data_IF_854989996537
#
_entry.id   IF_854989996537
#
_cell.length_a   1.000
_cell.length_b   1.000
_cell.length_c   1.000
_cell.angle_alpha   90.00
_cell.angle_beta   90.00
_cell.angle_gamma   90.00
#
_symmetry.space_group_name_H-M   'P 1'
#
loop_
_entity.id
_entity.type
_entity.pdbx_description
1 polymer ?
#
# COMPACT_ATOMS: atom_id res chain seq x y z
N UNK A 1 8.46 -1.51 -6.19
CA UNK A 1 7.94 -2.10 -5.77
C UNK A 1 6.95 -3.06 -6.04
N UNK A 2 6.53 -3.75 -5.34
CA UNK A 2 5.80 -5.05 -5.75
C UNK A 2 4.20 -4.62 -4.69
N UNK A 3 3.18 -4.46 -5.37
CA UNK A 3 1.88 -4.12 -4.95
C UNK A 3 0.99 -5.99 -5.09
N UNK A 4 0.33 -5.87 -3.59
CA UNK A 4 -0.11 -6.82 -3.41
C UNK A 4 -1.33 -6.72 -2.92
N UNK A 5 -2.64 -6.88 -2.91
CA UNK A 5 -3.91 -6.19 -2.32
C UNK A 5 -4.12 -7.57 -1.79
N UNK A 6 -4.15 -7.77 -0.47
CA UNK A 6 -5.13 -8.68 0.81
C UNK A 6 -6.76 -8.25 1.15
N UNK A 7 -7.51 -9.06 0.30
CA UNK A 7 -8.82 -9.08 0.88
C UNK A 7 -9.30 -10.28 1.97
N UNK A 8 -10.06 -9.80 2.91
CA UNK A 8 -11.15 -10.47 3.84
C UNK A 8 -12.19 -11.03 3.77
N UNK A 9 -12.18 -12.00 2.94
CA UNK A 9 -13.75 -12.32 2.41
C UNK A 9 -14.46 -12.81 3.66
N UNK A 10 -15.67 -11.94 3.87
CA UNK A 10 -16.51 -12.41 5.08
C UNK A 10 -17.58 -12.86 4.50
N UNK A 11 -17.81 -13.44 3.18
CA UNK A 11 -18.95 -14.11 2.93
C UNK A 11 -18.78 -15.45 2.91
N UNK A 12 -17.73 -16.19 2.75
CA UNK A 12 -17.21 -17.64 2.79
C UNK A 12 -16.94 -17.77 4.51
N UNK A 13 -17.33 -19.13 4.70
CA UNK A 13 -17.19 -20.27 5.64
C UNK A 13 -16.93 -20.78 5.48
N UNK A 14 -15.00 -21.42 6.05
CA UNK A 14 -14.50 -20.30 7.15
C UNK A 14 -14.15 -19.04 6.10
N UNK A 15 -14.27 -17.95 6.86
CA UNK A 15 -13.73 -16.72 6.62
C UNK A 15 -12.05 -16.81 5.60
N UNK A 16 -12.38 -16.29 4.67
CA UNK A 16 -10.66 -16.40 3.66
C UNK A 16 -10.35 -15.31 3.42
N UNK A 17 -8.77 -15.04 3.41
CA UNK A 17 -8.21 -14.03 3.30
C UNK A 17 -7.40 -14.42 1.66
N UNK A 18 -7.67 -14.01 0.73
CA UNK A 18 -7.77 -13.42 -0.45
C UNK A 18 -6.46 -12.67 -1.12
N UNK A 19 -5.65 -13.12 -1.80
CA UNK A 19 -4.04 -12.57 -2.21
C UNK A 19 -4.01 -12.03 -3.33
N UNK A 20 -3.88 -11.16 -4.23
CA UNK A 20 -3.90 -10.56 -5.40
C UNK A 20 -2.51 -9.69 -5.19
N UNK A 21 -1.72 -10.51 -6.63
CA UNK A 21 -0.89 -9.48 -7.13
C UNK A 21 -1.19 -8.93 -7.84
N UNK A 22 -1.34 -7.22 -7.71
CA UNK A 22 -1.70 -6.47 -8.56
C UNK A 22 -0.27 -6.06 -9.70
N UNK A 23 0.92 -5.74 -9.92
CA UNK A 23 1.95 -5.48 -10.25
C UNK A 23 3.13 -5.12 -9.86
N UNK A 24 4.29 -5.00 -10.49
CA UNK A 24 5.58 -4.92 -10.26
C UNK A 24 5.54 -2.69 -10.62
N UNK A 25 5.42 -2.09 -9.68
CA UNK A 25 6.07 -0.80 -10.05
C UNK A 25 7.35 -0.54 -9.91
N UNK A 26 7.78 -0.07 -11.30
CA UNK A 26 9.29 1.26 -10.80
C UNK A 26 9.01 1.99 -10.14
N UNK A 27 9.65 2.41 -9.02
CA UNK A 27 9.40 3.41 -8.22
C UNK A 27 11.46 4.15 -8.81
N UNK A 28 11.05 5.42 -9.33
CA UNK A 28 12.43 5.61 -8.98
C UNK A 28 13.27 6.59 -7.85
N UNK A 29 12.34 7.27 -7.38
CA UNK A 29 12.49 7.43 -5.71
C UNK A 29 12.18 6.95 -4.83
N UNK A 30 12.74 6.89 -3.92
CA UNK A 30 12.14 5.59 -2.81
C UNK A 30 11.96 6.31 -1.83
N UNK A 31 11.47 7.95 -1.76
CA UNK A 31 10.98 8.83 -0.22
C UNK A 31 9.90 8.11 -0.20
N UNK A 32 9.44 8.10 0.97
CA UNK A 32 7.58 8.24 1.62
C UNK A 32 6.70 9.22 0.64
N UNK A 33 7.06 10.36 0.17
CA UNK A 33 6.20 10.81 -0.63
C UNK A 33 6.12 10.61 -2.19
N UNK A 34 7.38 10.11 -2.73
CA UNK A 34 7.00 9.44 -3.59
C UNK A 34 6.32 7.99 -3.78
N UNK A 35 6.96 7.32 -3.10
CA UNK A 35 6.04 5.79 -2.86
C UNK A 35 4.62 6.19 -2.57
N UNK A 36 4.17 7.28 -1.98
CA UNK A 36 2.73 7.57 -1.44
C UNK A 36 2.23 7.95 -2.62
N UNK A 37 2.57 9.19 -3.78
CA UNK A 37 1.48 9.88 -4.55
C UNK A 37 1.84 8.44 -5.92
N UNK A 38 3.11 7.53 -5.69
CA UNK A 38 2.91 6.11 -7.07
C UNK A 38 1.50 5.22 -6.52
N UNK A 39 1.94 5.02 -5.16
CA UNK A 39 0.58 4.33 -4.70
C UNK A 39 -0.68 4.90 -4.75
N UNK A 40 -1.03 5.97 -4.62
CA UNK A 40 -1.89 6.85 -4.96
C UNK A 40 -2.26 6.74 -6.34
N UNK A 41 -1.79 7.38 -7.37
CA UNK A 41 -1.99 6.95 -8.67
C UNK A 41 -2.34 5.33 -9.08
N UNK A 42 -1.25 4.52 -8.65
CA UNK A 42 -2.01 3.50 -9.04
C UNK A 42 -3.02 2.59 -8.66
N UNK A 43 -3.33 3.33 -7.44
CA UNK A 43 -4.63 2.41 -6.87
C UNK A 43 -6.26 3.30 -7.73
N UNK A 44 -6.14 4.50 -7.81
CA UNK A 44 -6.64 5.12 -8.58
C UNK A 44 -6.80 4.48 -10.64
N UNK A 45 -6.10 3.80 -10.87
CA UNK A 45 -5.70 3.45 -12.25
C UNK A 45 -6.75 1.61 -11.80
N UNK A 46 -6.62 1.26 -10.53
CA UNK A 46 -7.54 0.00 -10.31
C UNK A 46 -9.13 0.55 -10.47
N UNK A 47 -9.31 1.77 -9.70
CA UNK A 47 -10.95 2.13 -9.34
C UNK A 47 -11.11 1.89 -8.06
N UNK A 48 -9.44 1.34 -6.94
CA UNK A 48 -9.48 1.41 -5.75
C UNK A 48 -9.64 2.75 -4.79
N UNK A 49 -10.31 2.48 -4.19
CA UNK A 49 -10.31 4.08 -3.38
C UNK A 49 -9.53 3.62 -2.47
N UNK A 50 -8.31 4.63 -2.43
CA UNK A 50 -7.50 4.85 -1.29
C UNK A 50 -7.71 5.39 0.27
N UNK A 51 -9.16 5.73 0.50
CA UNK A 51 -9.82 5.43 2.23
C UNK A 51 -10.07 4.40 2.31
N UNK A 52 -10.11 3.42 1.50
CA UNK A 52 -11.02 1.91 1.68
C UNK A 52 -9.69 1.26 2.08
N UNK A 53 -8.85 1.65 1.66
CA UNK A 53 -7.22 0.82 1.66
C UNK A 53 -6.37 0.80 2.81
N UNK A 54 -6.51 0.00 3.76
CA UNK A 54 -5.67 -0.04 5.19
C UNK A 54 -4.19 -0.76 4.97
N UNK A 55 -3.35 0.18 4.93
CA UNK A 55 -1.61 -0.20 4.28
C UNK A 55 -1.22 -0.61 5.99
N UNK A 56 -0.39 -2.20 5.95
CA UNK A 56 0.69 -2.07 6.33
C UNK A 56 1.65 -2.34 5.65
N UNK A 57 2.80 -1.11 5.43
CA UNK A 57 3.85 -1.18 5.05
C UNK A 57 4.95 -1.35 5.13
N UNK A 58 5.64 -2.99 4.72
CA UNK A 58 6.61 -3.98 5.14
C UNK A 58 7.75 -3.32 4.26
N UNK A 59 8.61 -2.33 5.10
CA UNK A 59 9.72 -1.99 5.01
C UNK A 59 10.79 -3.37 5.35
N UNK A 60 11.51 -3.46 4.53
CA UNK A 60 12.86 -4.33 4.86
C UNK A 60 13.66 -3.01 5.55
N UNK A 61 13.89 -2.82 6.89
CA UNK A 61 13.68 -1.26 7.65
C UNK A 61 15.39 -0.71 6.95
N UNK A 62 15.28 0.15 6.07
CA UNK A 62 16.69 1.39 6.03
C UNK A 62 16.19 2.49 5.19
N UNK A 63 15.00 2.64 4.21
CA UNK A 63 14.79 3.21 3.70
C UNK A 63 13.28 4.51 4.19
N UNK A 64 12.65 3.88 4.96
CA UNK A 64 11.62 4.78 5.33
C UNK A 64 11.90 5.61 6.17
N UNK A 65 12.96 5.85 6.88
CA UNK A 65 13.68 6.49 7.89
C UNK A 65 14.24 7.43 7.45
N UNK A 66 13.68 8.79 6.47
CA UNK A 66 13.40 9.80 6.95
C UNK A 66 13.40 10.79 8.05
N UNK A 67 14.71 11.58 8.77
CA UNK A 67 14.30 11.89 9.45
C UNK A 67 13.00 12.64 10.59
N UNK A 68 12.10 13.18 10.43
CA UNK A 68 10.81 13.11 11.02
C UNK A 68 9.89 12.73 10.59
N UNK A 69 9.11 12.36 9.23
CA UNK A 69 7.56 11.84 9.00
C UNK A 69 7.40 10.54 8.55
N UNK A 70 7.07 9.24 9.28
CA UNK A 70 7.26 8.22 8.18
C UNK A 70 5.99 8.22 7.53
N UNK A 71 5.64 7.33 6.54
CA UNK A 71 4.54 7.16 5.48
C UNK A 71 2.87 7.13 6.86
N UNK A 72 3.01 6.03 7.80
CA UNK A 72 1.90 5.87 8.13
C UNK A 72 1.74 7.55 9.12
N UNK A 73 2.35 8.04 9.22
CA UNK A 73 1.82 9.61 9.89
C UNK A 73 0.60 10.22 8.74
N UNK A 74 0.39 9.79 7.43
CA UNK A 74 -0.49 10.57 6.72
C UNK A 74 -1.11 9.75 6.16
N UNK A 75 -1.70 9.00 7.12
CA UNK A 75 -2.47 7.70 6.79
C UNK A 75 -3.76 7.60 8.11
N UNK A 76 -3.87 8.32 9.08
CA UNK A 76 -4.65 8.54 9.35
C UNK A 76 -5.59 10.18 9.23
N UNK A 77 -6.39 9.99 9.20
CA UNK A 77 -7.69 10.93 9.60
C UNK A 77 -8.83 9.71 9.69
#
# INVERSE_FOLDING_TARGET
MTLILRCVNVYTSPIKVDEFFISFVKVVETTGESLYNTLKTLLGSYELDFNNVRGQGYDNGSNMKEQNRGVQSSTKR
#
